data_IF_509913781671
#
_entry.id   IF_509913781671
#
_cell.length_a   1.000
_cell.length_b   1.000
_cell.length_c   1.000
_cell.angle_alpha   90.00
_cell.angle_beta   90.00
_cell.angle_gamma   90.00
#
_symmetry.space_group_name_H-M   'P 1'
#
loop_
_entity.id
_entity.type
_entity.pdbx_description
1 polymer ?
#
# COMPACT_ATOMS: atom_id res chain seq x y z
N UNK A 1 -6.55 4.78 2.48
CA UNK A 1 -5.72 3.99 2.46
C UNK A 1 -6.09 2.90 1.63
N UNK A 2 -7.50 2.18 1.36
CA UNK A 2 -7.65 1.09 0.24
C UNK A 2 -7.66 1.63 -1.66
N UNK A 3 -8.02 2.79 -1.45
CA UNK A 3 -8.07 3.78 -2.87
C UNK A 3 -6.05 4.09 -2.98
N UNK A 4 -5.09 4.05 -1.61
CA UNK A 4 -4.03 3.79 -2.17
C UNK A 4 -3.46 2.52 -2.70
N UNK A 5 -3.95 1.46 -1.87
CA UNK A 5 -3.50 0.14 -2.66
C UNK A 5 -4.57 -0.35 -3.78
N UNK A 6 -5.40 0.41 -4.35
CA UNK A 6 -6.01 0.32 -5.21
C UNK A 6 -6.97 -0.99 -5.27
N UNK A 7 -7.33 -1.29 -4.16
CA UNK A 7 -7.79 -2.64 -3.75
C UNK A 7 -9.59 -2.22 -3.24
N UNK A 8 -10.02 -3.25 -3.45
CA UNK A 8 -11.76 -3.14 -2.52
C UNK A 8 -11.81 -3.17 -1.24
N UNK A 9 -13.01 -2.22 -0.81
CA UNK A 9 -12.85 -2.40 0.77
C UNK A 9 -13.40 -4.23 1.30
N UNK A 10 -13.87 -4.88 0.64
CA UNK A 10 -13.74 -6.19 0.84
C UNK A 10 -12.30 -6.73 0.22
N UNK A 11 -11.67 -6.13 -0.04
CA UNK A 11 -10.31 -6.62 -0.51
C UNK A 11 -9.86 -7.60 0.99
N UNK A 12 -9.25 -9.04 0.55
CA UNK A 12 -9.06 -10.23 1.55
C UNK A 12 -7.32 -9.36 1.93
N UNK A 13 -7.16 -10.22 3.26
CA UNK A 13 -5.33 -9.72 3.11
C UNK A 13 -4.75 -10.57 2.10
N UNK A 14 -5.35 -11.01 1.22
CA UNK A 14 -3.92 -11.96 0.55
C UNK A 14 -3.85 -11.08 -1.07
N UNK A 15 -5.00 -10.32 -0.70
CA UNK A 15 -5.04 -8.81 -1.92
C UNK A 15 -4.30 -7.48 -1.68
N UNK A 16 -4.42 -7.68 -0.73
CA UNK A 16 -3.72 -6.66 0.06
C UNK A 16 -2.46 -6.80 0.10
N UNK A 17 -1.63 -8.25 0.21
CA UNK A 17 -0.36 -8.62 0.12
C UNK A 17 -0.11 -8.23 -1.70
N UNK A 18 -1.21 -8.77 -2.30
CA UNK A 18 -0.47 -8.41 -3.37
C UNK A 18 -0.78 -7.12 -4.24
N UNK A 19 -1.39 -6.55 -3.90
CA UNK A 19 -1.44 -5.00 -4.39
C UNK A 19 -0.48 -4.81 -3.81
N UNK A 20 0.27 -4.51 -2.60
CA UNK A 20 1.34 -3.76 -2.50
C UNK A 20 2.50 -4.25 -2.55
N UNK A 21 2.35 -5.67 -2.93
CA UNK A 21 3.79 -6.26 -3.87
C UNK A 21 4.20 -5.47 -5.32
N UNK A 22 3.08 -5.49 -5.69
CA UNK A 22 2.91 -4.56 -7.11
C UNK A 22 2.83 -3.29 -7.51
N UNK A 23 2.64 -2.78 -6.47
CA UNK A 23 2.53 -1.06 -6.08
C UNK A 23 3.92 -1.08 -5.52
N UNK A 24 4.83 -1.63 -4.77
CA UNK A 24 6.06 -1.82 -4.34
C UNK A 24 7.03 -1.33 -5.43
N UNK A 25 6.67 -2.64 -6.67
CA UNK A 25 7.88 -2.40 -7.27
C UNK A 25 7.56 -0.88 -8.70
N UNK A 26 6.40 -0.68 -8.35
CA UNK A 26 5.93 0.40 -9.40
C UNK A 26 6.37 1.49 -9.06
N UNK A 27 6.09 1.69 -7.92
CA UNK A 27 6.41 3.10 -6.95
C UNK A 27 7.71 2.96 -6.17
N UNK A 28 8.88 1.80 -6.69
CA UNK A 28 10.14 1.70 -5.93
C UNK A 28 10.75 2.67 -6.61
N UNK A 29 12.08 3.92 -5.84
CA UNK A 29 13.03 5.02 -6.26
C UNK A 29 13.65 4.44 -7.17
N UNK A 30 14.10 3.02 -6.92
CA UNK A 30 15.51 2.66 -7.77
C UNK A 30 14.74 2.28 -9.42
N UNK A 31 13.38 2.49 -9.75
CA UNK A 31 13.11 2.11 -11.09
C UNK A 31 12.73 3.20 -11.63
N UNK A 32 12.24 4.56 -10.53
CA UNK A 32 11.39 6.12 -10.79
C UNK A 32 12.66 6.98 -10.53
N UNK A 33 14.01 6.63 -11.24
CA UNK A 33 15.24 7.54 -11.01
C UNK A 33 15.04 8.69 -11.60
N UNK A 34 14.05 9.10 -12.14
CA UNK A 34 13.11 10.37 -12.58
C UNK A 34 12.47 10.93 -11.80
N UNK A 35 11.69 10.21 -11.06
CA UNK A 35 10.88 11.03 -10.11
C UNK A 35 10.69 10.41 -8.56
N UNK A 36 12.26 10.38 -8.18
CA UNK A 36 12.16 9.60 -6.96
C UNK A 36 11.86 9.98 -5.75
N UNK A 37 11.29 11.82 -5.76
CA UNK A 37 10.55 12.11 -4.50
C UNK A 37 8.94 11.72 -4.45
N UNK A 38 8.27 11.23 -6.22
CA UNK A 38 6.82 11.39 -6.20
C UNK A 38 7.15 9.66 -5.96
N UNK A 39 8.06 8.62 -6.31
CA UNK A 39 8.08 7.55 -5.96
C UNK A 39 8.39 7.03 -4.46
N UNK A 40 8.86 8.32 -3.66
CA UNK A 40 9.08 7.90 -2.37
C UNK A 40 7.77 8.20 -1.32
N UNK A 41 6.89 9.27 -2.22
CA UNK A 41 6.03 9.70 -1.48
C UNK A 41 5.02 8.44 -1.53
N UNK A 42 4.89 8.16 -2.98
CA UNK A 42 4.01 6.83 -3.14
C UNK A 42 4.18 5.60 -2.12
N UNK A 43 5.34 5.24 -2.08
CA UNK A 43 5.81 4.15 -1.41
C UNK A 43 5.65 4.16 0.08
N UNK A 44 5.73 5.20 0.52
CA UNK A 44 5.38 5.51 1.88
C UNK A 44 3.96 5.18 1.92
N UNK A 45 3.16 6.25 1.16
CA UNK A 45 1.85 5.54 1.56
C UNK A 45 1.12 4.77 1.19
N UNK A 46 1.82 3.78 0.36
CA UNK A 46 1.48 2.14 -0.26
C UNK A 46 1.79 1.45 1.07
N UNK A 47 3.32 1.69 1.77
CA UNK A 47 3.41 0.75 3.13
C UNK A 47 2.57 1.23 4.25
N UNK A 48 2.18 1.93 4.40
CA UNK A 48 1.54 2.56 5.16
C UNK A 48 0.39 2.06 5.30
N UNK A 49 -0.02 2.25 4.21
CA UNK A 49 -1.70 1.53 3.71
C UNK A 49 -1.64 0.05 3.85
N UNK A 50 -0.52 -1.03 4.40
CA UNK A 50 -0.46 -2.34 4.00
C UNK A 50 0.13 -2.37 5.32
N UNK A 51 0.68 -1.49 6.01
CA UNK A 51 0.81 -1.92 7.53
C UNK A 51 -0.47 -2.15 8.68
N UNK A 52 -1.54 -0.92 7.86
CA UNK A 52 -2.83 -0.83 8.32
C UNK A 52 -3.50 -1.45 8.06
N UNK A 53 -3.60 -2.27 6.53
CA UNK A 53 -4.65 -3.16 6.32
C UNK A 53 -4.01 -4.69 6.08
N UNK A 54 -2.57 -4.86 6.21
CA UNK A 54 -2.34 -6.09 5.95
C UNK A 54 -2.57 -7.27 7.66
N UNK A 55 -3.08 -5.95 8.87
CA UNK A 55 -3.13 -6.82 10.32
C UNK A 55 -4.77 -6.81 10.27
N UNK A 56 -5.39 -7.83 10.64
CA UNK A 56 -7.18 -7.98 10.64
C UNK A 56 -7.48 -7.00 11.75
N UNK A 57 -6.32 -7.61 12.92
CA UNK A 57 -7.13 -6.63 14.55
C UNK A 57 -6.24 -4.92 14.54
N UNK A 58 -5.34 -4.44 13.40
CA UNK A 58 -4.94 -2.94 13.27
C UNK A 58 -5.94 -2.56 12.28
N UNK A 59 -6.40 -2.84 11.30
CA UNK A 59 -7.09 -2.41 10.38
C UNK A 59 -8.99 -2.44 11.34
N UNK A 60 -9.04 -3.38 12.13
CA UNK A 60 -10.32 -3.25 13.15
C UNK A 60 -10.10 -1.93 14.08
N UNK A 61 -8.83 -1.78 14.65
CA UNK A 61 -8.66 -0.64 15.25
C UNK A 61 -8.60 0.85 14.58
N UNK A 62 -8.01 0.53 13.55
CA UNK A 62 -8.23 1.61 12.65
C UNK A 62 -9.72 2.30 12.32
N UNK A 63 -10.73 1.37 12.06
CA UNK A 63 -11.89 1.55 11.61
C UNK A 63 -13.11 1.77 12.64
N UNK A 64 -12.40 2.19 13.80
CA UNK A 64 -13.60 2.14 15.38
C UNK A 64 -13.75 3.37 15.48
#
# INVERSE_FOLDING_TARGET
HYDVLQISQDATLTDVKKAYRKLAVQTHPDRNLDNVEEATIRFREVSEAYEILSDEKARKDYDR
#
